data_IF_552638971000
#
_entry.id   IF_552638971000
#
_cell.length_a   1.000
_cell.length_b   1.000
_cell.length_c   1.000
_cell.angle_alpha   90.00
_cell.angle_beta   90.00
_cell.angle_gamma   90.00
#
_symmetry.space_group_name_H-M   'P 1'
#
loop_
_entity.id
_entity.type
_entity.pdbx_description
1 polymer ?
#
# COMPACT_ATOMS: atom_id res chain seq x y z
N UNK A 1 -9.91 11.36 -63.02
CA UNK A 1 -10.08 11.84 -61.89
C UNK A 1 -10.98 10.50 -60.69
N UNK A 2 -9.81 10.46 -59.92
CA UNK A 2 -8.66 11.22 -59.25
C UNK A 2 -8.13 10.05 -57.97
N UNK A 3 -6.60 10.69 -58.11
CA UNK A 3 -6.17 9.20 -57.27
C UNK A 3 -6.88 8.60 -55.98
N UNK A 4 -5.74 6.85 -55.70
CA UNK A 4 -6.23 6.65 -54.56
C UNK A 4 -5.25 7.30 -53.23
N UNK A 5 -6.19 8.24 -52.26
CA UNK A 5 -5.78 8.79 -51.10
C UNK A 5 -5.22 7.36 -50.18
N UNK A 6 -3.92 8.24 -49.93
CA UNK A 6 -3.25 7.15 -48.92
C UNK A 6 -3.64 7.76 -47.27
N UNK A 7 -4.64 6.91 -46.63
CA UNK A 7 -4.89 6.92 -45.41
C UNK A 7 -3.37 6.84 -44.30
N UNK A 8 -3.73 8.04 -43.75
CA UNK A 8 -2.79 8.10 -42.96
C UNK A 8 -2.72 7.74 -41.48
N UNK A 9 -1.70 7.01 -41.18
CA UNK A 9 -1.34 6.11 -39.93
C UNK A 9 -1.28 7.21 -38.45
N UNK A 10 -2.37 7.22 -38.34
CA UNK A 10 -2.87 8.13 -36.57
C UNK A 10 -2.28 7.41 -36.00
N UNK A 11 -0.97 7.32 -34.73
CA UNK A 11 -0.71 6.81 -33.84
C UNK A 11 -1.34 7.37 -33.25
N UNK A 12 -1.86 6.83 -32.42
CA UNK A 12 -2.48 7.06 -30.22
C UNK A 12 -1.85 7.57 -29.59
N UNK A 13 -1.65 9.28 -29.50
CA UNK A 13 -1.07 9.29 -28.12
C UNK A 13 -1.32 8.50 -26.96
N UNK A 14 -0.63 7.88 -26.55
CA UNK A 14 -0.58 7.57 -25.39
C UNK A 14 -0.37 9.14 -24.66
N UNK A 15 -1.14 9.58 -23.64
CA UNK A 15 -0.94 10.43 -22.87
C UNK A 15 -0.32 9.69 -22.04
N UNK A 16 0.71 10.21 -21.15
CA UNK A 16 1.38 9.93 -20.26
C UNK A 16 0.67 10.14 -18.79
N UNK A 17 -0.14 9.27 -18.04
CA UNK A 17 -0.58 10.00 -16.64
C UNK A 17 0.52 10.20 -15.48
N UNK A 18 1.53 10.49 -15.45
CA UNK A 18 2.34 11.34 -14.49
C UNK A 18 1.58 11.32 -13.31
N UNK A 19 1.65 9.82 -12.46
CA UNK A 19 1.20 9.42 -11.36
C UNK A 19 2.30 8.18 -11.37
N UNK A 20 3.71 8.65 -11.86
CA UNK A 20 4.65 7.16 -11.38
C UNK A 20 4.75 7.42 -9.67
N UNK A 21 4.40 6.21 -8.76
CA UNK A 21 5.53 6.46 -7.63
C UNK A 21 6.94 6.24 -7.69
N UNK A 22 7.16 7.12 -7.34
CA UNK A 22 9.12 7.13 -7.40
C UNK A 22 9.67 5.35 -6.91
N UNK A 23 10.27 5.21 -8.23
CA UNK A 23 11.05 3.69 -8.05
C UNK A 23 12.28 3.86 -6.85
N UNK A 24 11.60 2.93 -6.15
CA UNK A 24 12.60 2.26 -4.98
C UNK A 24 14.24 2.37 -4.97
N UNK A 25 14.96 3.06 -5.32
CA UNK A 25 16.34 2.78 -4.97
C UNK A 25 17.05 1.64 -4.57
N UNK A 26 17.31 0.99 -4.86
CA UNK A 26 17.90 -0.31 -4.36
C UNK A 26 19.76 -0.19 -4.71
N UNK A 27 20.13 0.57 -3.31
CA UNK A 27 21.70 0.40 -3.34
C UNK A 27 22.67 -0.35 -2.37
N UNK A 28 23.34 -1.27 -3.22
CA UNK A 28 24.01 -1.98 -2.59
C UNK A 28 25.31 -0.73 -1.89
N UNK A 29 26.13 -1.24 -0.56
CA UNK A 29 27.38 -0.91 -0.14
C UNK A 29 27.43 -0.24 0.99
N UNK A 30 28.29 -0.79 1.70
CA UNK A 30 28.81 -0.21 2.81
C UNK A 30 28.58 1.10 3.11
N UNK A 31 28.55 1.89 4.36
CA UNK A 31 29.98 2.92 5.32
C UNK A 31 29.06 3.27 6.09
N UNK A 32 29.53 3.12 7.37
CA UNK A 32 29.58 3.65 9.10
C UNK A 32 28.76 5.10 9.15
N UNK A 33 27.60 5.02 9.52
CA UNK A 33 26.84 6.41 10.28
C UNK A 33 25.78 5.67 11.17
N UNK A 34 25.37 6.58 12.36
CA UNK A 34 24.10 6.03 13.19
C UNK A 34 22.86 5.90 12.36
N UNK A 35 22.91 4.43 11.61
CA UNK A 35 21.66 4.49 11.45
C UNK A 35 20.50 4.35 12.31
N UNK A 36 19.94 5.52 13.37
CA UNK A 36 18.51 4.76 13.67
C UNK A 36 17.62 4.21 12.55
N UNK A 37 17.53 2.71 12.62
CA UNK A 37 16.78 1.91 11.72
C UNK A 37 15.22 2.06 12.28
N UNK A 38 15.03 2.85 11.85
CA UNK A 38 13.61 3.19 11.79
C UNK A 38 12.92 2.08 11.22
N UNK A 39 12.87 0.69 11.30
CA UNK A 39 12.94 -0.47 10.99
C UNK A 39 11.10 -0.22 10.88
N UNK A 40 10.22 0.32 10.06
CA UNK A 40 9.09 0.59 9.83
C UNK A 40 8.27 -1.21 9.58
N UNK A 41 7.41 -1.15 10.86
CA UNK A 41 6.50 -2.27 11.32
C UNK A 41 5.50 -2.83 10.22
N UNK A 42 4.91 -1.56 9.40
CA UNK A 42 4.22 -2.02 7.88
C UNK A 42 4.13 -0.83 7.24
N UNK A 43 3.73 -0.45 6.44
CA UNK A 43 2.46 0.43 6.00
C UNK A 43 1.18 0.14 5.32
N UNK A 44 0.27 1.24 5.59
CA UNK A 44 -1.22 0.95 5.10
C UNK A 44 -0.93 1.29 3.97
N UNK A 45 -2.14 0.31 2.98
CA UNK A 45 -1.99 0.29 1.40
C UNK A 45 -3.40 0.93 1.02
N UNK A 46 -4.06 0.34 1.91
CA UNK A 46 -5.33 0.55 1.34
C UNK A 46 -6.60 0.40 2.53
N UNK A 47 -7.91 1.21 2.12
CA UNK A 47 -9.20 1.55 3.08
C UNK A 47 -9.91 1.58 2.15
N UNK A 48 -11.00 0.77 2.29
CA UNK A 48 -12.28 0.52 1.98
C UNK A 48 -13.65 0.03 2.83
N UNK A 49 -14.38 1.44 3.16
CA UNK A 49 -15.19 1.26 4.38
C UNK A 49 -15.14 1.53 5.95
N UNK A 50 -14.91 0.52 5.98
CA UNK A 50 -14.33 -0.60 7.90
C UNK A 50 -13.36 -1.14 7.67
N UNK A 51 -12.46 -1.42 6.21
CA UNK A 51 -11.77 -2.74 6.33
C UNK A 51 -10.64 -1.24 5.93
N UNK A 52 -9.49 -1.82 6.69
CA UNK A 52 -7.57 -1.66 6.39
C UNK A 52 -7.14 -2.51 6.22
N UNK A 53 -6.06 -2.08 5.11
CA UNK A 53 -5.31 -3.56 4.39
C UNK A 53 -3.94 -2.62 4.48
N UNK A 54 -3.07 -3.22 5.35
CA UNK A 54 -1.58 -3.21 5.83
C UNK A 54 -0.46 -4.57 5.20
N UNK A 55 0.44 -4.27 4.86
CA UNK A 55 1.06 -4.84 4.51
C UNK A 55 2.84 -4.36 5.22
N UNK A 56 2.90 -5.89 5.84
CA UNK A 56 4.40 -5.42 6.40
C UNK A 56 5.23 -7.13 6.12
N UNK A 57 6.54 -6.76 6.87
CA UNK A 57 7.38 -8.42 7.35
C UNK A 57 6.84 -9.36 7.94
N UNK A 58 6.73 -10.57 7.41
CA UNK A 58 5.83 -11.39 7.73
C UNK A 58 6.32 -11.84 9.88
N UNK A 59 7.71 -11.40 10.27
CA UNK A 59 7.90 -11.17 11.43
C UNK A 59 6.97 -10.60 12.26
N UNK A 60 6.79 -9.36 11.63
CA UNK A 60 6.12 -8.04 12.49
C UNK A 60 4.24 -8.14 12.59
N UNK A 61 3.98 -9.17 11.27
CA UNK A 61 2.33 -9.13 11.55
C UNK A 61 1.41 -9.64 12.82
N UNK A 62 1.93 -10.25 13.38
CA UNK A 62 1.47 -10.38 14.84
C UNK A 62 1.45 -8.64 15.32
N UNK A 63 2.83 -8.32 15.64
CA UNK A 63 2.30 -7.01 16.36
C UNK A 63 2.01 -5.91 15.54
N UNK A 64 1.62 -5.63 14.53
CA UNK A 64 0.71 -5.03 13.26
C UNK A 64 -0.63 -5.74 13.66
N UNK A 65 -1.04 -6.62 13.61
CA UNK A 65 -2.02 -7.44 14.48
C UNK A 65 -2.71 -6.54 15.38
N UNK A 66 -1.90 -6.82 16.76
CA UNK A 66 -2.31 -6.69 17.76
C UNK A 66 -2.80 -5.13 17.98
N UNK A 67 -1.65 -4.53 17.62
CA UNK A 67 -1.75 -2.87 17.46
C UNK A 67 -2.86 -2.17 16.51
N UNK A 68 -3.10 -3.01 15.81
CA UNK A 68 -4.72 -2.67 15.06
C UNK A 68 -5.39 -2.78 15.89
N UNK A 69 -5.87 -4.14 16.46
CA UNK A 69 -7.32 -4.40 17.19
C UNK A 69 -7.33 -2.99 18.46
N UNK A 70 -5.97 -2.69 19.17
CA UNK A 70 -5.94 -2.05 20.39
C UNK A 70 -6.27 -0.90 19.88
N UNK A 71 -5.58 -0.35 18.73
CA UNK A 71 -6.06 1.44 18.20
C UNK A 71 -7.28 1.48 17.92
N UNK A 72 -7.68 0.49 16.94
CA UNK A 72 -8.98 0.75 16.45
C UNK A 72 -9.96 0.72 17.32
N UNK A 73 -10.13 -0.64 18.41
CA UNK A 73 -11.30 -0.87 19.55
C UNK A 73 -11.17 0.28 20.65
N UNK A 74 -9.94 0.89 21.11
CA UNK A 74 -10.35 2.08 22.10
C UNK A 74 -10.08 3.80 21.39
N UNK A 75 -9.87 3.86 19.93
CA UNK A 75 -10.10 5.27 19.01
C UNK A 75 -11.18 6.21 20.08
N UNK A 76 -12.61 5.54 20.45
CA UNK A 76 -13.39 6.34 21.02
C UNK A 76 -13.74 5.56 22.45
N UNK A 77 -13.46 5.64 23.76
CA UNK A 77 -13.81 4.72 24.54
C UNK A 77 -15.14 5.12 25.56
N UNK A 78 -15.51 6.29 25.21
CA UNK A 78 -16.83 7.62 25.45
C UNK A 78 -18.02 7.16 24.51
N UNK A 79 -17.92 6.50 23.35
CA UNK A 79 -19.15 6.16 22.88
C UNK A 79 -20.39 5.51 23.65
N UNK A 80 -19.65 4.34 24.62
CA UNK A 80 -20.66 3.43 25.66
C UNK A 80 -21.10 2.31 24.73
N UNK A 81 -20.12 1.91 23.86
CA UNK A 81 -20.19 0.83 23.10
C UNK A 81 -19.18 0.05 22.62
N UNK A 82 -18.82 -1.06 22.78
CA UNK A 82 -17.39 -1.74 22.42
C UNK A 82 -17.40 -1.79 20.78
N UNK A 83 -16.29 -1.13 20.41
CA UNK A 83 -15.85 -1.57 18.94
C UNK A 83 -15.04 -2.99 19.00
N UNK A 84 -15.43 -3.94 18.10
CA UNK A 84 -14.84 -5.03 17.93
C UNK A 84 -14.25 -4.98 16.54
N UNK A 85 -12.95 -5.65 16.88
CA UNK A 85 -12.13 -5.65 15.61
C UNK A 85 -11.52 -7.12 14.73
N UNK A 86 -11.71 -7.79 14.11
CA UNK A 86 -11.43 -8.64 13.26
C UNK A 86 -10.23 -8.32 12.30
N UNK A 87 -9.22 -9.03 12.56
CA UNK A 87 -7.52 -8.65 11.65
C UNK A 87 -7.42 -10.60 11.29
N UNK A 88 -6.77 -10.55 9.97
CA UNK A 88 -6.35 -11.46 9.08
C UNK A 88 -5.33 -11.79 8.57
N UNK A 89 -4.59 -12.59 8.34
CA UNK A 89 -2.91 -12.38 8.26
C UNK A 89 -3.48 -13.67 7.12
N UNK A 90 -3.00 -12.83 5.98
CA UNK A 90 -2.56 -13.67 4.45
C UNK A 90 -1.26 -13.64 4.02
N UNK A 91 -0.94 -14.13 2.72
CA UNK A 91 0.05 -13.74 1.89
C UNK A 91 -0.09 -12.82 0.83
N UNK A 92 -1.93 -13.10 0.08
CA UNK A 92 -2.51 -12.44 -0.68
C UNK A 92 -3.44 -11.80 0.01
N UNK A 93 -4.39 -11.07 -0.95
CA UNK A 93 -5.33 -10.68 -0.52
C UNK A 93 -6.96 -12.12 -0.71
N UNK A 94 -6.65 -12.77 -1.44
CA UNK A 94 -7.51 -13.96 -1.45
C UNK A 94 -7.61 -14.47 -0.23
N UNK A 95 -6.51 -15.25 0.49
CA UNK A 95 -6.33 -15.65 1.88
C UNK A 95 -7.06 -14.49 3.24
N UNK A 96 -7.74 -13.33 3.07
CA UNK A 96 -8.02 -12.72 3.99
C UNK A 96 -9.37 -12.20 3.76
#
# INVERSE_FOLDING_TARGET
MTSPDLLPSETGKFEKNEFALPERQVSSGSKSGLVHKNTSLGYQILQIHDSIMVECPRQNAEVVSKMLVETMENIYPQLGIKLKVDVKIGNNWGEV
#
